data_IF_321738521762
#
_entry.id   IF_321738521762
#
_cell.length_a   1.000
_cell.length_b   1.000
_cell.length_c   1.000
_cell.angle_alpha   90.00
_cell.angle_beta   90.00
_cell.angle_gamma   90.00
#
_symmetry.space_group_name_H-M   'P 1'
#
loop_
_entity.id
_entity.type
_entity.pdbx_description
1 polymer ?
#
# COMPACT_ATOMS: atom_id res chain seq x y z
N UNK A 1 -5.70 -10.17 27.44
CA UNK A 1 -6.80 -10.59 28.00
C UNK A 1 -7.19 -10.05 29.05
N UNK A 2 -6.53 -10.86 29.83
CA UNK A 2 -6.60 -11.04 31.37
C UNK A 2 -6.68 -9.60 32.18
N UNK A 3 -5.91 -9.01 31.82
CA UNK A 3 -4.70 -7.24 32.14
C UNK A 3 -6.29 -6.50 32.02
N UNK A 4 -6.89 -6.48 30.49
CA UNK A 4 -7.97 -5.85 30.17
C UNK A 4 -9.27 -6.36 31.58
N UNK A 5 -9.61 -7.54 31.24
CA UNK A 5 -10.38 -8.23 31.86
C UNK A 5 -10.83 -7.59 33.80
N UNK A 6 -10.07 -7.90 34.11
CA UNK A 6 -9.65 -7.38 35.57
C UNK A 6 -9.25 -6.10 36.13
N UNK A 7 -8.83 -5.36 35.04
CA UNK A 7 -8.74 -3.74 35.07
C UNK A 7 -9.46 -2.98 34.76
N UNK A 8 -9.72 -1.81 34.83
CA UNK A 8 -11.08 -0.97 34.65
C UNK A 8 -10.36 -0.09 33.65
N UNK A 9 -9.38 -0.63 31.98
CA UNK A 9 -8.88 -0.06 31.22
C UNK A 9 -9.80 0.38 30.03
N UNK A 10 -9.98 2.27 30.03
CA UNK A 10 -10.62 2.04 28.80
C UNK A 10 -10.01 2.91 27.73
N UNK A 11 -8.90 3.20 28.37
CA UNK A 11 -7.41 4.00 27.11
C UNK A 11 -6.62 3.12 26.68
N UNK A 12 -5.69 3.32 25.42
CA UNK A 12 -4.71 2.53 25.49
C UNK A 12 -4.19 3.47 24.17
N UNK A 13 -2.70 3.91 24.28
CA UNK A 13 -1.48 4.32 23.12
C UNK A 13 -0.66 3.24 22.53
N UNK A 14 -1.01 2.90 21.76
CA UNK A 14 0.00 1.77 20.52
C UNK A 14 1.07 2.63 20.13
N UNK A 15 2.21 2.01 20.46
CA UNK A 15 3.46 2.83 19.96
C UNK A 15 3.67 1.79 18.63
N UNK A 16 3.83 1.72 17.72
CA UNK A 16 4.32 1.47 16.31
C UNK A 16 2.85 1.54 15.41
N UNK A 17 2.60 1.37 14.12
CA UNK A 17 1.93 1.08 13.17
C UNK A 17 2.13 -0.18 11.80
N UNK A 18 2.93 -0.66 12.45
CA UNK A 18 3.42 -1.56 11.48
C UNK A 18 2.39 -3.12 11.85
N UNK A 19 1.72 -4.50 11.13
CA UNK A 19 0.83 -5.24 11.39
C UNK A 19 0.20 -5.24 12.16
N UNK A 20 1.38 -5.73 13.65
CA UNK A 20 0.57 -6.23 14.69
C UNK A 20 0.09 -4.54 15.75
N UNK A 21 1.08 -3.51 15.34
CA UNK A 21 -0.22 -2.41 16.03
C UNK A 21 -1.21 -1.96 15.09
N UNK A 22 -1.62 -2.31 14.05
CA UNK A 22 -2.64 -2.42 13.49
C UNK A 22 -3.46 -3.16 13.86
N UNK A 23 -3.27 -4.60 14.02
CA UNK A 23 -4.27 -5.36 14.58
C UNK A 23 -4.37 -4.99 16.24
N UNK A 24 -3.66 -4.92 16.85
CA UNK A 24 -4.31 -4.50 18.06
C UNK A 24 -5.30 -3.59 18.32
N UNK A 25 -4.56 -2.16 17.43
CA UNK A 25 -5.69 -1.23 17.28
C UNK A 25 -7.20 -1.34 16.80
N UNK A 26 -7.45 -2.26 15.87
CA UNK A 26 -8.53 -2.44 15.87
C UNK A 26 -8.94 -3.32 16.67
N UNK A 27 -8.64 -4.73 17.11
CA UNK A 27 -9.30 -5.22 18.55
C UNK A 27 -9.75 -4.86 19.66
N UNK A 28 -8.61 -3.36 19.89
CA UNK A 28 -9.20 -2.89 21.62
C UNK A 28 -10.42 -1.76 21.04
N UNK A 29 -10.02 -1.14 19.76
CA UNK A 29 -11.46 -0.52 19.50
C UNK A 29 -12.52 -1.04 19.10
N UNK A 30 -12.96 -2.32 18.84
CA UNK A 30 -13.76 -3.05 18.91
C UNK A 30 -14.15 -3.50 20.12
N UNK A 31 -13.40 -3.59 21.14
CA UNK A 31 -13.95 -4.24 22.20
C UNK A 31 -14.09 -2.60 23.45
N UNK A 32 -14.30 -1.13 22.35
CA UNK A 32 -14.83 -0.18 22.93
C UNK A 32 -13.58 0.79 23.76
N UNK A 33 -12.45 0.18 23.85
CA UNK A 33 -11.60 1.39 24.04
C UNK A 33 -10.94 2.66 23.08
N UNK A 34 -10.57 3.86 24.02
CA UNK A 34 -10.09 4.80 23.15
C UNK A 34 -8.66 4.24 22.85
N UNK A 35 -8.40 4.21 21.42
CA UNK A 35 -7.28 3.85 21.05
C UNK A 35 -6.61 5.39 20.20
N UNK A 36 -4.91 5.32 20.54
CA UNK A 36 -4.05 6.39 20.06
C UNK A 36 -3.28 5.56 19.53
N UNK A 37 -3.11 5.49 18.06
CA UNK A 37 -1.86 5.18 17.58
C UNK A 37 -1.07 6.10 17.79
N UNK A 38 0.05 5.90 17.70
CA UNK A 38 1.37 7.04 17.57
C UNK A 38 2.48 6.05 16.52
N UNK A 39 3.37 6.94 15.27
CA UNK A 39 4.13 6.25 14.45
C UNK A 39 4.71 7.33 14.67
N UNK A 40 6.18 6.72 14.27
CA UNK A 40 7.55 7.42 14.32
C UNK A 40 7.80 7.92 12.65
N UNK A 41 7.14 7.07 11.87
CA UNK A 41 7.21 7.30 10.20
C UNK A 41 6.30 8.33 10.32
N UNK A 42 6.07 8.78 8.16
CA UNK A 42 5.01 9.98 8.42
C UNK A 42 3.93 8.84 7.87
N UNK A 43 3.96 7.50 7.52
CA UNK A 43 2.36 7.00 7.45
C UNK A 43 2.37 5.50 8.24
N UNK A 44 1.45 4.81 8.26
CA UNK A 44 1.41 3.35 8.84
C UNK A 44 1.68 2.02 8.05
N UNK A 45 2.25 1.64 8.06
CA UNK A 45 2.54 -0.13 7.55
C UNK A 45 3.94 0.18 6.42
N UNK A 46 4.96 0.39 6.83
CA UNK A 46 6.18 0.14 6.16
C UNK A 46 6.00 -0.56 4.88
N UNK A 47 5.27 -1.53 4.45
CA UNK A 47 4.93 -1.78 3.12
C UNK A 47 4.40 -0.97 2.23
N UNK A 48 3.19 0.10 2.49
CA UNK A 48 2.75 0.90 1.54
C UNK A 48 3.51 2.41 1.14
N UNK A 49 3.14 2.34 0.46
CA UNK A 49 3.52 3.98 -0.37
C UNK A 49 2.69 4.80 0.73
N UNK A 50 3.17 6.17 0.35
CA UNK A 50 2.52 7.23 1.59
C UNK A 50 1.21 7.65 0.74
N UNK A 51 1.00 7.83 -0.46
CA UNK A 51 -0.57 7.48 -1.15
C UNK A 51 -1.66 6.94 -0.65
N UNK A 52 -1.09 5.36 -1.01
CA UNK A 52 -1.51 4.69 -0.58
C UNK A 52 -2.02 4.41 1.22
N UNK A 53 -0.95 4.86 1.89
CA UNK A 53 -1.30 4.49 3.59
C UNK A 53 -2.41 5.93 3.88
N UNK A 54 -2.53 6.95 3.20
CA UNK A 54 -3.33 7.48 3.55
C UNK A 54 -4.75 7.37 3.61
N UNK A 55 -4.94 6.30 2.68
CA UNK A 55 -6.49 5.18 2.62
C UNK A 55 -7.39 4.41 4.04
N UNK A 56 -5.89 4.07 4.29
CA UNK A 56 -5.67 3.37 5.71
C UNK A 56 -5.83 3.88 6.99
N UNK A 57 -5.26 5.74 6.75
CA UNK A 57 -5.42 6.93 8.24
C UNK A 57 -6.64 7.37 8.10
N UNK A 58 -7.31 7.03 6.91
CA UNK A 58 -8.87 7.85 6.99
C UNK A 58 -9.55 7.04 7.19
N UNK A 59 -9.25 5.37 7.07
CA UNK A 59 -10.16 4.77 7.47
C UNK A 59 -9.98 4.27 9.08
N UNK A 60 -8.91 4.46 9.85
CA UNK A 60 -8.87 3.91 11.13
C UNK A 60 -8.94 5.20 12.05
N UNK A 61 -9.43 6.97 11.38
CA UNK A 61 -9.77 7.46 12.07
C UNK A 61 -11.40 7.63 11.61
N UNK A 62 -11.70 7.11 11.24
CA UNK A 62 -13.43 6.96 10.96
C UNK A 62 -13.81 5.83 12.03
N UNK A 63 -12.91 4.94 12.00
CA UNK A 63 -13.34 4.09 12.84
C UNK A 63 -13.09 4.89 14.40
N UNK A 64 -12.31 5.64 14.34
CA UNK A 64 -12.41 6.47 16.08
C UNK A 64 -11.06 6.39 17.20
N UNK A 65 -10.13 6.22 15.86
CA UNK A 65 -8.83 5.51 16.16
C UNK A 65 -8.18 6.96 15.86
N UNK A 66 -7.37 7.43 17.44
CA UNK A 66 -6.46 8.68 17.12
C UNK A 66 -4.82 8.67 16.49
N UNK A 67 -4.76 9.02 15.03
CA UNK A 67 -3.47 8.55 14.48
C UNK A 67 -2.70 9.90 15.12
N UNK A 68 -1.65 9.40 15.27
CA UNK A 68 -0.36 10.37 15.39
C UNK A 68 1.10 9.76 14.77
N UNK A 69 1.23 10.23 13.63
CA UNK A 69 2.74 10.40 12.87
C UNK A 69 3.43 11.27 12.74
N UNK A 70 4.74 10.49 12.54
CA UNK A 70 5.72 11.31 12.70
C UNK A 70 6.19 12.14 14.10
N UNK A 71 5.72 10.91 14.88
CA UNK A 71 5.66 11.28 16.78
C UNK A 71 6.82 10.25 16.87
N UNK A 72 7.84 10.54 17.58
CA UNK A 72 8.79 9.70 18.44
C UNK A 72 8.08 9.71 19.96
N UNK A 73 8.31 8.83 20.31
CA UNK A 73 7.99 8.02 22.03
C UNK A 73 9.93 8.29 22.86
N UNK A 74 10.04 8.94 23.65
CA UNK A 74 11.33 9.08 24.45
C UNK A 74 10.87 8.60 25.83
N UNK A 75 9.96 8.25 26.37
CA UNK A 75 9.27 7.33 26.91
C UNK A 75 7.91 6.96 27.68
N UNK A 76 8.26 6.43 29.06
CA UNK A 76 6.71 6.04 29.75
C UNK A 76 7.11 6.70 31.02
N UNK A 77 6.64 7.03 31.87
CA UNK A 77 6.24 6.85 33.59
C UNK A 77 4.93 6.76 33.86
N UNK A 78 4.59 5.88 35.25
CA UNK A 78 3.36 6.04 35.92
C UNK A 78 3.28 6.53 36.83
N UNK A 79 2.01 7.44 36.13
CA UNK A 79 1.00 8.43 37.19
C UNK A 79 0.51 7.77 38.23
N UNK A 80 0.02 8.93 39.06
CA UNK A 80 -0.32 8.82 40.55
C UNK A 80 -1.55 8.01 40.89
N UNK A 81 -1.99 8.26 39.43
CA UNK A 81 -3.86 7.86 39.49
C UNK A 81 -3.72 6.37 38.75
N UNK A 82 -2.60 5.65 38.20
CA UNK A 82 -2.28 4.35 38.03
C UNK A 82 -2.05 4.12 35.96
N UNK A 83 -2.14 5.37 35.60
CA UNK A 83 -2.12 6.01 33.98
C UNK A 83 -0.71 6.05 33.72
N UNK A 84 -0.25 5.37 32.65
CA UNK A 84 0.53 5.31 31.93
C UNK A 84 0.82 6.97 31.05
N UNK A 85 1.81 7.18 31.26
CA UNK A 85 2.12 8.61 30.23
C UNK A 85 2.85 8.49 29.78
N UNK A 86 2.89 8.71 28.22
CA UNK A 86 4.21 8.24 27.12
C UNK A 86 4.37 9.80 26.64
N UNK A 87 5.87 9.74 26.88
CA UNK A 87 6.47 11.19 26.07
C UNK A 87 6.63 10.77 24.89
N UNK A 88 6.68 12.17 24.28
CA UNK A 88 6.53 12.76 22.70
C UNK A 88 7.60 13.82 22.51
N UNK A 89 8.09 13.41 21.48
CA UNK A 89 9.51 14.50 21.06
C UNK A 89 8.66 15.94 20.75
N UNK A 90 7.65 15.64 19.98
CA UNK A 90 7.02 16.76 19.08
C UNK A 90 5.99 17.13 19.73
N UNK A 91 5.54 16.59 20.88
CA UNK A 91 4.22 17.09 21.16
C UNK A 91 3.93 16.78 22.55
N UNK A 92 2.99 17.61 23.22
CA UNK A 92 2.58 17.34 24.94
C UNK A 92 2.30 15.22 24.97
N UNK A 93 2.60 14.92 26.25
CA UNK A 93 2.57 13.72 27.15
C UNK A 93 1.10 13.18 26.46
N UNK A 94 0.88 11.65 26.24
CA UNK A 94 -0.39 11.18 25.91
C UNK A 94 -0.70 10.23 27.89
N UNK A 95 -1.60 10.14 27.79
CA UNK A 95 -1.80 9.65 29.14
C UNK A 95 -3.06 8.23 28.61
N UNK A 96 -3.15 7.45 29.12
CA UNK A 96 -3.98 6.26 29.11
C UNK A 96 -3.47 5.23 30.18
N UNK A 97 -4.58 3.87 30.09
CA UNK A 97 -4.79 3.21 31.15
C UNK A 97 -3.87 2.23 30.52
N UNK A 98 -3.07 1.87 29.67
CA UNK A 98 -2.26 1.12 29.06
C UNK A 98 -1.69 1.65 28.22
N UNK A 99 -0.50 0.94 27.68
CA UNK A 99 0.47 1.03 26.76
C UNK A 99 1.20 -0.46 25.93
N UNK A 100 0.99 -0.69 24.64
CA UNK A 100 1.08 -1.80 24.02
C UNK A 100 2.32 -1.08 22.74
N UNK A 101 3.61 -2.11 22.85
CA UNK A 101 4.95 -2.10 22.02
C UNK A 101 4.22 -2.70 20.97
N UNK A 102 4.10 -2.37 19.73
CA UNK A 102 4.71 -2.56 18.79
C UNK A 102 5.51 -2.05 17.65
N UNK A 103 6.65 -1.63 18.23
CA UNK A 103 7.92 -1.39 17.53
C UNK A 103 8.74 -1.57 16.65
N UNK A 104 8.22 -3.40 16.16
CA UNK A 104 8.85 -3.98 15.43
C UNK A 104 9.73 -4.95 15.85
N UNK A 105 10.07 -5.83 15.65
CA UNK A 105 11.37 -7.25 15.55
C UNK A 105 12.49 -7.09 15.42
N UNK A 106 13.34 -7.91 16.38
CA UNK A 106 14.77 -7.96 16.17
C UNK A 106 15.05 -8.93 16.13
N UNK A 107 16.24 -9.68 15.15
CA UNK A 107 16.48 -11.43 14.92
C UNK A 107 16.64 -11.77 16.53
N UNK A 108 16.43 -12.91 16.89
CA UNK A 108 17.23 -13.34 18.64
C UNK A 108 18.28 -14.00 17.67
N UNK A 109 19.58 -13.61 18.01
CA UNK A 109 20.74 -13.85 17.58
C UNK A 109 21.66 -14.45 18.34
N UNK A 110 21.49 -13.80 19.98
CA UNK A 110 22.70 -14.25 20.68
C UNK A 110 23.16 -15.55 20.52
N UNK A 111 22.07 -16.60 20.70
CA UNK A 111 22.99 -17.66 20.41
C UNK A 111 24.08 -18.25 19.33
N UNK A 112 23.42 -17.14 18.04
CA UNK A 112 24.67 -17.32 16.85
C UNK A 112 25.59 -16.91 16.87
N UNK A 113 25.21 -15.23 17.35
CA UNK A 113 26.49 -14.83 17.95
C UNK A 113 27.86 -15.30 18.65
N UNK A 114 27.04 -16.15 20.12
CA UNK A 114 27.92 -16.89 20.91
C UNK A 114 28.95 -17.96 20.43
N UNK A 115 28.00 -18.66 19.36
CA UNK A 115 29.05 -19.94 18.40
C UNK A 115 29.57 -19.42 17.27
N UNK A 116 29.74 -18.03 17.28
CA UNK A 116 31.00 -17.18 16.38
C UNK A 116 30.26 -17.37 14.97
N UNK A 117 28.94 -17.81 14.59
CA UNK A 117 28.26 -17.25 13.11
C UNK A 117 28.27 -16.25 12.75
N UNK A 118 28.30 -15.98 11.08
CA UNK A 118 28.41 -15.00 10.78
C UNK A 118 27.26 -14.74 10.61
N UNK A 119 26.81 -12.92 11.00
CA UNK A 119 25.75 -12.21 11.13
C UNK A 119 25.63 -11.20 10.27
N UNK A 120 24.49 -11.05 9.41
CA UNK A 120 24.47 -9.81 8.54
C UNK A 120 24.09 -8.35 8.92
N UNK A 121 22.71 -7.81 8.25
CA UNK A 121 22.48 -6.99 8.40
C UNK A 121 21.16 -6.72 9.76
N UNK A 122 21.47 -5.80 10.91
CA UNK A 122 20.83 -5.81 12.11
C UNK A 122 20.83 -7.25 12.93
N UNK A 123 21.97 -7.73 12.76
CA UNK A 123 22.58 -8.82 13.65
C UNK A 123 22.16 -10.07 13.26
N UNK A 124 21.28 -9.87 12.12
CA UNK A 124 20.82 -11.34 11.43
C UNK A 124 21.33 -12.35 10.77
N UNK A 125 21.35 -13.18 11.34
CA UNK A 125 21.90 -14.83 11.06
C UNK A 125 22.27 -14.93 9.68
N UNK A 126 23.33 -15.04 9.01
CA UNK A 126 23.62 -15.32 7.24
C UNK A 126 23.31 -16.87 7.39
N UNK A 127 22.68 -16.94 6.00
CA UNK A 127 22.41 -18.58 5.57
C UNK A 127 22.75 -18.42 3.78
N UNK A 128 23.37 -19.95 3.63
CA UNK A 128 23.27 -19.73 2.16
C UNK A 128 21.61 -19.88 1.61
N UNK A 129 21.53 -20.73 0.36
CA UNK A 129 20.77 -21.08 -0.23
C UNK A 129 19.84 -22.39 0.33
N UNK A 130 20.63 -22.74 0.98
CA UNK A 130 20.43 -24.05 1.48
C UNK A 130 20.00 -23.85 3.03
N UNK A 131 19.74 -23.24 3.62
CA UNK A 131 19.94 -22.40 4.62
C UNK A 131 20.88 -22.96 5.68
N UNK A 132 22.02 -22.97 5.57
CA UNK A 132 23.44 -23.32 6.34
C UNK A 132 23.54 -22.44 6.61
N UNK A 133 24.26 -22.15 7.54
CA UNK A 133 25.43 -20.86 8.21
C UNK A 133 26.55 -21.02 7.87
N UNK A 134 27.50 -19.83 8.13
CA UNK A 134 28.91 -19.79 8.17
C UNK A 134 29.76 -21.30 8.83
N UNK A 135 28.84 -21.99 9.84
CA UNK A 135 29.20 -23.60 10.22
C UNK A 135 28.34 -24.50 9.09
N UNK A 136 28.57 -25.33 8.64
CA UNK A 136 27.84 -26.43 7.93
C UNK A 136 27.10 -27.87 8.93
N UNK A 137 27.29 -27.51 9.33
CA UNK A 137 26.41 -28.90 10.18
C UNK A 137 25.22 -28.08 11.21
N UNK A 138 25.25 -26.40 11.01
CA UNK A 138 23.93 -25.63 11.59
C UNK A 138 23.19 -24.89 10.09
N UNK A 139 21.88 -25.22 10.65
CA UNK A 139 20.87 -24.82 10.09
C UNK A 139 20.22 -23.42 10.55
N UNK A 140 19.92 -21.85 10.09
CA UNK A 140 19.02 -21.27 10.26
C UNK A 140 17.57 -21.43 9.78
N UNK A 141 16.32 -20.73 9.88
CA UNK A 141 15.89 -20.29 9.20
C UNK A 141 14.55 -19.41 10.13
N UNK A 142 13.45 -18.70 9.26
CA UNK A 142 12.35 -17.89 9.85
C UNK A 142 12.74 -16.60 10.24
N UNK A 143 12.38 -15.56 11.11
CA UNK A 143 13.06 -14.73 11.52
C UNK A 143 14.11 -13.48 11.71
N UNK A 144 14.73 -14.89 11.86
CA UNK A 144 16.41 -14.10 12.74
C UNK A 144 17.26 -14.71 11.72
N UNK A 145 16.85 -14.87 10.62
CA UNK A 145 17.85 -15.17 9.43
C UNK A 145 17.12 -13.86 8.42
N UNK A 146 19.17 -13.44 7.50
CA UNK A 146 18.88 -12.76 6.44
C UNK A 146 18.82 -13.51 5.10
N UNK A 147 17.74 -12.78 4.37
CA UNK A 147 17.53 -13.75 2.84
C UNK A 147 17.25 -12.89 1.75
N UNK A 148 17.20 -13.38 0.34
CA UNK A 148 17.48 -12.64 -0.28
C UNK A 148 15.86 -12.04 -1.07
N UNK A 149 15.77 -10.59 -1.14
CA UNK A 149 14.76 -10.43 -1.66
C UNK A 149 14.45 -10.62 -3.16
N UNK A 150 13.43 -11.21 -3.57
CA UNK A 150 13.42 -11.87 -4.84
C UNK A 150 13.18 -11.23 -6.01
N UNK A 151 13.08 -9.80 -6.02
CA UNK A 151 12.35 -8.73 -7.19
C UNK A 151 14.36 -8.06 -7.66
N UNK A 152 14.69 -7.77 -6.27
CA UNK A 152 16.07 -7.18 -6.31
C UNK A 152 17.72 -7.79 -6.22
N UNK A 153 17.14 -9.03 -5.83
CA UNK A 153 18.48 -10.13 -5.47
C UNK A 153 19.29 -9.56 -3.74
N UNK A 154 19.08 -8.56 -3.42
CA UNK A 154 19.73 -8.11 -2.45
C UNK A 154 19.67 -8.74 -1.26
N UNK A 155 20.51 -8.32 -0.19
CA UNK A 155 19.77 -8.99 1.13
C UNK A 155 18.87 -8.30 2.16
N UNK A 156 17.92 -8.85 3.07
CA UNK A 156 17.04 -8.50 3.09
C UNK A 156 16.41 -9.23 4.60
N UNK A 157 15.60 -8.55 5.54
CA UNK A 157 15.16 -9.40 6.33
C UNK A 157 13.68 -9.00 6.19
N UNK A 158 12.99 -10.65 6.22
CA UNK A 158 11.78 -10.48 5.74
C UNK A 158 11.12 -11.53 6.72
N UNK A 159 10.60 -10.84 7.77
CA UNK A 159 9.96 -11.65 9.33
C UNK A 159 8.42 -11.93 8.84
N UNK A 160 8.20 -13.03 8.06
CA UNK A 160 6.73 -13.46 7.48
C UNK A 160 7.11 -15.19 7.72
N UNK A 161 5.12 -15.40 7.60
CA UNK A 161 5.35 -16.72 8.59
C UNK A 161 5.37 -17.52 7.31
N UNK A 162 5.27 -17.34 6.15
CA UNK A 162 5.21 -17.74 4.66
C UNK A 162 6.45 -18.14 3.99
N UNK A 163 7.49 -17.27 4.08
CA UNK A 163 8.73 -17.16 4.10
C UNK A 163 9.17 -18.65 5.06
N UNK A 164 8.97 -18.38 6.48
CA UNK A 164 9.56 -19.18 7.29
C UNK A 164 9.46 -20.56 7.45
N UNK A 165 8.01 -20.74 6.62
CA UNK A 165 7.65 -22.28 6.51
C UNK A 165 8.56 -23.04 5.77
N UNK A 166 8.63 -22.64 4.40
CA UNK A 166 8.86 -22.53 3.24
C UNK A 166 10.75 -23.10 3.49
N UNK A 167 11.31 -22.11 4.36
CA UNK A 167 12.75 -22.30 5.40
C UNK A 167 13.03 -23.49 5.77
N UNK A 168 12.24 -23.96 6.50
CA UNK A 168 12.11 -25.08 7.41
C UNK A 168 11.86 -26.24 6.62
N UNK A 169 11.07 -26.36 6.03
CA UNK A 169 11.06 -27.26 4.96
C UNK A 169 12.55 -27.65 4.48
N UNK A 170 12.83 -26.59 3.54
CA UNK A 170 13.97 -26.71 2.87
C UNK A 170 15.33 -27.20 3.50
N UNK A 171 15.35 -26.37 5.11
CA UNK A 171 16.28 -26.81 5.73
C UNK A 171 15.79 -28.28 6.52
N UNK A 172 15.32 -28.98 6.28
CA UNK A 172 15.14 -30.35 6.76
C UNK A 172 15.20 -31.29 5.87
N UNK A 173 14.74 -30.78 4.86
CA UNK A 173 14.93 -31.80 2.90
C UNK A 173 16.80 -31.72 3.00
N UNK A 174 17.47 -30.70 3.17
CA UNK A 174 18.55 -30.25 2.93
C UNK A 174 19.73 -31.59 4.63
N UNK A 175 19.35 -31.29 5.64
CA UNK A 175 19.44 -31.64 6.57
C UNK A 175 19.44 -34.07 6.34
N UNK A 176 18.40 -34.25 5.85
CA UNK A 176 18.29 -35.66 5.04
C UNK A 176 18.84 -35.85 3.45
N UNK A 177 19.61 -35.28 3.21
CA UNK A 177 20.14 -35.47 1.65
C UNK A 177 19.44 -35.00 0.61
N UNK A 178 18.59 -34.40 1.02
CA UNK A 178 17.68 -33.82 0.10
C UNK A 178 18.11 -32.45 -0.73
N UNK A 179 18.37 -32.35 -2.31
CA UNK A 179 18.85 -30.87 -2.44
C UNK A 179 17.49 -30.62 -2.46
N UNK A 180 17.33 -28.77 -1.59
CA UNK A 180 16.47 -28.06 -1.77
C UNK A 180 16.50 -26.23 -1.65
N UNK A 181 16.18 -25.86 -2.07
CA UNK A 181 16.64 -23.95 -2.34
C UNK A 181 15.30 -23.03 -1.95
N UNK A 182 16.17 -21.90 -0.94
CA UNK A 182 15.15 -21.29 -1.01
C UNK A 182 15.59 -20.06 -1.53
N UNK A 183 14.66 -19.60 -2.61
CA UNK A 183 15.16 -18.66 -4.11
C UNK A 183 14.76 -17.07 -3.44
N UNK A 184 14.41 -17.23 -2.43
CA UNK A 184 14.52 -15.63 -1.94
C UNK A 184 12.76 -15.03 -1.65
N UNK A 185 12.38 -14.38 -0.94
CA UNK A 185 10.92 -13.77 -0.81
C UNK A 185 11.06 -12.60 -1.32
N UNK A 186 9.39 -12.13 -1.94
CA UNK A 186 8.87 -11.15 -2.35
C UNK A 186 8.13 -9.93 -1.37
N UNK A 187 7.96 -10.48 -0.34
CA UNK A 187 7.30 -10.25 0.90
C UNK A 187 6.10 -9.96 0.94
N UNK A 188 5.13 -10.78 0.66
CA UNK A 188 3.81 -10.79 -0.21
C UNK A 188 3.05 -10.78 1.92
N UNK A 189 2.41 -9.94 1.32
CA UNK A 189 1.56 -9.57 3.23
C UNK A 189 -0.31 -9.15 2.91
N UNK A 190 -0.64 -9.13 3.44
CA UNK A 190 -2.10 -9.27 3.93
C UNK A 190 -3.02 -8.62 5.38
N UNK A 191 -3.29 -7.93 5.45
CA UNK A 191 -3.92 -7.27 6.69
C UNK A 191 -5.47 -7.25 6.56
N UNK A 192 -5.20 -7.60 7.81
CA UNK A 192 -7.16 -6.87 7.62
C UNK A 192 -7.23 -6.06 8.85
N UNK A 193 -7.76 -5.06 8.41
CA UNK A 193 -7.97 -3.67 9.10
C UNK A 193 -9.62 -2.87 9.61
N UNK A 194 -10.10 -3.28 10.63
CA UNK A 194 -12.18 -3.65 10.26
C UNK A 194 -12.78 -4.01 8.89
N UNK A 195 -13.37 -3.34 8.09
CA UNK A 195 -14.14 -3.68 7.24
C UNK A 195 -12.71 -4.06 6.20
N UNK A 196 -11.53 -3.13 6.20
CA UNK A 196 -10.43 -3.02 5.14
C UNK A 196 -9.76 -4.17 4.56
N UNK A 197 -9.50 -4.67 3.33
CA UNK A 197 -8.49 -5.63 3.26
C UNK A 197 -7.08 -4.92 2.88
N UNK A 198 -5.96 -4.54 3.21
CA UNK A 198 -4.56 -4.12 3.15
C UNK A 198 -3.61 -5.57 2.51
N UNK A 199 -3.39 -5.05 1.35
CA UNK A 199 -2.42 -6.54 0.65
C UNK A 199 -0.96 -5.88 -0.15
N UNK A 200 -0.33 -6.20 0.10
CA UNK A 200 1.04 -5.86 -0.69
C UNK A 200 1.90 -7.15 -1.07
N UNK A 201 2.41 -6.73 -2.01
CA UNK A 201 3.86 -7.67 -2.46
C UNK A 201 4.95 -6.70 -3.22
N UNK A 202 5.82 -7.63 -3.40
CA UNK A 202 7.43 -6.96 -3.89
C UNK A 202 7.56 -5.33 -3.42
N UNK A 203 7.85 -4.38 -4.27
CA UNK A 203 8.43 -3.22 -3.60
C UNK A 203 7.39 -2.24 -3.74
N UNK A 204 7.72 -1.43 -2.93
CA UNK A 204 7.31 0.26 -2.49
C UNK A 204 7.89 1.17 -3.77
N UNK A 205 7.75 2.43 -4.40
CA UNK A 205 8.39 3.17 -5.10
C UNK A 205 9.84 3.83 -4.06
N UNK A 206 9.68 3.83 -2.77
CA UNK A 206 11.04 4.24 -2.26
C UNK A 206 11.84 3.19 -2.28
N UNK A 207 11.29 1.76 -2.35
CA UNK A 207 12.22 0.40 -2.32
C UNK A 207 12.76 0.18 -4.01
N UNK A 208 11.77 0.61 -4.69
CA UNK A 208 12.69 0.23 -6.13
C UNK A 208 13.68 1.23 -6.49
N UNK A 209 13.43 2.73 -6.34
CA UNK A 209 14.72 3.97 -6.25
C UNK A 209 15.67 3.39 -5.47
N UNK A 210 15.71 3.38 -3.99
CA UNK A 210 16.99 2.78 -3.63
C UNK A 210 17.88 2.11 -4.42
N UNK A 211 17.32 0.82 -5.07
CA UNK A 211 17.29 -0.35 -5.59
C UNK A 211 18.04 -0.20 -6.95
N UNK A 212 17.53 1.28 -6.95
CA UNK A 212 18.39 1.74 -8.66
C UNK A 212 17.31 1.69 -9.56
N UNK A 213 15.82 1.19 -9.68
CA UNK A 213 15.35 0.37 -10.72
C UNK A 213 14.54 1.82 -11.37
N UNK A 214 14.24 1.82 -12.68
CA UNK A 214 13.68 2.85 -13.15
C UNK A 214 11.90 2.00 -13.35
N UNK A 215 11.51 2.68 -12.43
CA UNK A 215 9.99 1.88 -12.27
C UNK A 215 9.40 3.11 -12.20
N UNK A 216 7.98 2.78 -12.66
CA UNK A 216 6.50 3.70 -12.70
C UNK A 216 5.70 3.06 -11.85
N UNK A 217 4.40 3.34 -12.39
CA UNK A 217 3.20 2.89 -11.37
C UNK A 217 1.84 3.58 -12.20
N UNK A 218 0.81 2.50 -12.20
CA UNK A 218 -0.11 2.66 -12.59
C UNK A 218 -1.44 2.93 -11.01
N UNK A 219 -2.01 3.73 -11.14
CA UNK A 219 -3.26 3.79 -9.95
C UNK A 219 -4.71 3.45 -10.70
N UNK A 220 -5.38 2.36 -10.13
CA UNK A 220 -6.65 2.14 -10.76
C UNK A 220 -7.73 1.92 -9.29
N UNK A 221 -8.85 2.00 -9.81
CA UNK A 221 -9.77 1.74 -8.33
C UNK A 221 -11.36 1.29 -9.35
N UNK A 222 -10.60 0.09 -9.33
CA UNK A 222 -11.82 -1.03 -9.76
C UNK A 222 -12.38 -1.30 -8.67
N UNK A 223 -14.21 -2.34 -9.20
CA UNK A 223 -14.93 -2.80 -8.53
C UNK A 223 -14.59 -4.26 -8.03
N UNK A 224 -14.73 -4.64 -6.80
CA UNK A 224 -14.11 -6.15 -6.32
C UNK A 224 -15.46 -7.07 -7.65
N UNK A 225 -15.94 -7.21 -7.54
CA UNK A 225 -16.90 -7.90 -9.05
C UNK A 225 -17.89 -6.95 -9.65
N UNK A 226 -18.67 -7.50 -11.17
CA UNK A 226 -19.44 -6.70 -11.36
C UNK A 226 -20.81 -5.72 -10.42
N UNK A 227 -20.41 -4.23 -11.32
CA UNK A 227 -21.58 -3.63 -11.01
C UNK A 227 -22.79 -3.46 -10.60
N UNK A 228 -23.04 -4.40 -11.73
CA UNK A 228 -24.65 -4.75 -11.76
C UNK A 228 -25.20 -5.80 -10.59
N UNK A 229 -24.25 -6.88 -10.20
CA UNK A 229 -24.47 -7.55 -9.28
C UNK A 229 -24.22 -6.84 -7.86
N UNK A 230 -24.94 -7.31 -7.03
CA UNK A 230 -25.35 -6.62 -5.46
C UNK A 230 -23.74 -6.81 -4.68
N UNK A 231 -23.66 -5.60 -3.57
CA UNK A 231 -22.45 -5.84 -2.96
C UNK A 231 -20.97 -5.50 -3.78
N UNK A 232 -21.10 -4.90 -4.78
CA UNK A 232 -19.73 -5.23 -5.11
C UNK A 232 -19.11 -3.49 -4.47
N UNK A 233 -18.24 -3.95 -3.97
CA UNK A 233 -17.15 -2.95 -2.96
C UNK A 233 -16.23 -2.33 -4.04
N UNK A 234 -15.54 -1.12 -3.67
CA UNK A 234 -14.51 -0.64 -4.66
C UNK A 234 -13.29 -0.87 -3.60
N UNK A 235 -11.88 -1.35 -4.83
CA UNK A 235 -10.67 -1.27 -4.43
C UNK A 235 -9.97 -0.15 -4.87
N UNK A 236 -8.59 -0.12 -4.09
CA UNK A 236 -7.88 0.87 -5.11
C UNK A 236 -6.35 0.12 -4.97
N UNK A 237 -6.29 -0.17 -6.08
CA UNK A 237 -4.58 -0.98 -6.48
C UNK A 237 -3.84 -0.04 -7.28
N UNK A 238 -2.64 -0.29 -6.66
CA UNK A 238 -1.15 0.47 -7.29
C UNK A 238 -0.31 -0.50 -7.54
N UNK A 239 -0.18 -0.76 -9.12
CA UNK A 239 0.50 -1.71 -9.69
C UNK A 239 2.17 -0.93 -10.05
N UNK A 240 3.14 -1.43 -9.45
CA UNK A 240 4.88 -0.63 -10.03
C UNK A 240 5.55 -1.75 -10.64
N UNK A 241 5.79 -1.23 -12.02
CA UNK A 241 6.36 -1.75 -12.96
C UNK A 241 7.77 -1.37 -13.48
N UNK A 242 8.74 -2.39 -14.45
CA UNK A 242 9.75 -1.31 -15.12
C UNK A 242 9.40 -0.84 -15.85
N UNK A 243 10.04 0.43 -16.36
CA UNK A 243 9.81 1.22 -18.04
C UNK A 243 10.43 0.83 -18.90
N UNK A 244 11.76 -0.44 -19.06
CA UNK A 244 12.00 -0.70 -20.37
C UNK A 244 11.74 -1.41 -20.73
N UNK A 245 10.68 -3.01 -19.86
CA UNK A 245 10.00 -4.05 -20.34
C UNK A 245 8.76 -4.44 -19.61
N UNK A 246 8.20 -3.54 -18.90
CA UNK A 246 6.80 -4.12 -18.51
C UNK A 246 6.87 -4.59 -17.17
N UNK A 247 8.17 -5.19 -16.68
CA UNK A 247 8.36 -6.26 -15.87
C UNK A 247 7.47 -5.98 -14.53
N UNK A 248 6.86 -6.49 -13.75
CA UNK A 248 5.94 -6.14 -12.64
C UNK A 248 7.24 -6.25 -11.41
N UNK A 249 7.41 -5.48 -10.46
CA UNK A 249 8.00 -5.25 -9.60
C UNK A 249 7.15 -4.91 -8.06
N UNK A 250 6.03 -4.86 -8.10
CA UNK A 250 5.73 -4.58 -6.51
C UNK A 250 3.81 -4.41 -6.91
N UNK A 251 2.87 -4.57 -5.85
CA UNK A 251 1.87 -3.91 -5.78
C UNK A 251 1.23 -3.66 -4.76
N UNK A 252 0.23 -2.89 -4.48
CA UNK A 252 -0.46 -2.19 -3.27
C UNK A 252 -2.11 -2.21 -3.46
N UNK A 253 -2.64 -3.35 -2.94
CA UNK A 253 -4.46 -3.38 -3.05
C UNK A 253 -4.85 -3.36 -1.43
N UNK A 254 -5.68 -1.97 -1.60
CA UNK A 254 -6.36 -1.80 -0.64
C UNK A 254 -8.48 -1.62 -0.92
N UNK A 255 -8.52 -2.58 -0.67
CA UNK A 255 -10.40 -2.60 -0.61
C UNK A 255 -11.44 -4.00 0.70
N UNK A 256 -12.48 -3.38 0.01
CA UNK A 256 -13.42 -3.86 1.47
C UNK A 256 -13.35 -5.61 0.82
N UNK A 257 -13.13 -6.11 -0.42
CA UNK A 257 -13.31 -7.42 -0.80
C UNK A 257 -12.40 -7.37 -2.23
N UNK A 258 -11.74 -8.64 -2.00
CA UNK A 258 -10.79 -9.51 -3.13
C UNK A 258 -9.96 -8.55 -3.37
N UNK A 259 -9.03 -7.77 -2.49
CA UNK A 259 -7.98 -7.62 -2.37
C UNK A 259 -6.77 -8.38 -2.16
N UNK A 260 -7.22 -9.58 -1.36
CA UNK A 260 -6.27 -10.54 -0.84
C UNK A 260 -6.43 -12.01 -2.60
N UNK A 261 -7.32 -11.80 -2.89
CA UNK A 261 -7.45 -12.07 -4.48
C UNK A 261 -6.39 -12.04 -5.09
N UNK A 262 -6.22 -10.78 -5.74
CA UNK A 262 -5.47 -9.99 -6.98
C UNK A 262 -4.08 -9.84 -6.44
N UNK A 263 -3.79 -9.50 -5.31
CA UNK A 263 -2.64 -9.64 -4.56
C UNK A 263 -1.95 -11.24 -4.70
N UNK A 264 -2.46 -12.25 -4.52
CA UNK A 264 -1.89 -13.62 -4.47
C UNK A 264 -1.63 -13.85 -6.33
N UNK A 265 -2.34 -13.45 -6.88
CA UNK A 265 -2.57 -13.41 -8.77
C UNK A 265 -1.17 -12.87 -8.90
N UNK A 266 -0.94 -11.37 -8.46
CA UNK A 266 0.39 -10.41 -9.33
C UNK A 266 1.34 -10.91 -8.69
N UNK A 267 1.25 -11.48 -7.06
CA UNK A 267 2.24 -12.20 -6.33
C UNK A 267 2.95 -13.15 -7.47
N UNK A 268 2.29 -14.54 -7.61
CA UNK A 268 2.37 -15.26 -8.86
C UNK A 268 2.94 -14.87 -9.93
N UNK A 269 2.40 -13.78 -10.67
CA UNK A 269 2.86 -13.40 -11.83
C UNK A 269 4.54 -12.81 -11.76
N UNK A 270 4.60 -12.08 -10.30
CA UNK A 270 6.07 -11.52 -10.26
C UNK A 270 7.03 -12.73 -10.07
N UNK A 271 6.07 -13.91 -9.72
CA UNK A 271 7.21 -15.21 -9.26
C UNK A 271 7.27 -15.93 -10.87
N UNK A 272 6.65 -16.06 -11.16
CA UNK A 272 6.93 -16.31 -12.73
C UNK A 272 7.61 -15.35 -14.05
N UNK A 273 8.21 -14.38 -13.10
CA UNK A 273 8.85 -12.91 -14.06
C UNK A 273 7.76 -12.56 -15.10
N UNK A 274 6.17 -12.60 -14.82
CA UNK A 274 5.53 -11.69 -16.16
C UNK A 274 5.84 -10.30 -16.04
N UNK A 275 5.76 -9.59 -17.20
CA UNK A 275 5.43 -8.56 -17.57
C UNK A 275 4.20 -7.69 -17.62
N UNK A 276 3.93 -6.99 -17.70
CA UNK A 276 2.32 -6.37 -17.75
C UNK A 276 1.90 -6.94 -18.91
N UNK A 277 2.52 -7.40 -20.41
CA UNK A 277 1.47 -7.95 -21.61
C UNK A 277 1.19 -9.21 -21.26
N UNK A 278 2.14 -9.66 -20.38
CA UNK A 278 1.45 -10.98 -19.78
C UNK A 278 0.24 -10.84 -18.88
N UNK A 279 0.02 -9.74 -17.97
CA UNK A 279 -1.26 -9.86 -17.28
C UNK A 279 -1.89 -9.91 -18.14
N UNK A 280 -2.34 -9.39 -19.35
CA UNK A 280 -3.49 -8.72 -20.31
C UNK A 280 -3.75 -10.03 -20.70
N UNK A 281 -3.44 -10.99 -20.83
CA UNK A 281 -3.46 -12.65 -21.73
C UNK A 281 -4.09 -13.56 -20.34
N UNK A 282 -3.54 -13.14 -19.08
CA UNK A 282 -4.15 -14.15 -18.38
C UNK A 282 -5.83 -14.34 -18.18
N UNK A 283 -6.35 -15.57 -18.05
CA UNK A 283 -7.87 -16.50 -18.06
C UNK A 283 -7.70 -16.59 -16.58
N UNK A 284 -8.52 -15.40 -16.19
CA UNK A 284 -8.98 -15.57 -14.50
C UNK A 284 -10.30 -15.78 -14.46
N UNK A 285 -10.84 -16.49 -13.81
CA UNK A 285 -12.01 -17.05 -13.39
C UNK A 285 -13.22 -15.64 -13.12
N UNK A 286 -14.27 -16.03 -14.08
CA UNK A 286 -15.08 -14.74 -13.47
C UNK A 286 -16.54 -15.79 -13.70
N UNK A 287 -17.05 -14.92 -12.73
CA UNK A 287 -18.48 -14.65 -12.35
C UNK A 287 -19.25 -13.38 -12.19
N UNK A 288 -20.35 -12.94 -12.43
CA UNK A 288 -20.78 -11.47 -11.56
C UNK A 288 -20.38 -11.20 -9.85
N UNK A 289 -20.60 -12.63 -9.19
CA UNK A 289 -20.56 -12.32 -7.88
C UNK A 289 -19.09 -12.09 -7.52
N UNK A 290 -17.61 -12.59 -8.40
CA UNK A 290 -16.71 -12.74 -7.54
C UNK A 290 -15.70 -11.97 -8.46
N UNK A 291 -15.82 -11.42 -9.84
CA UNK A 291 -15.20 -10.78 -10.30
C UNK A 291 -15.73 -10.02 -11.43
N UNK A 292 -15.53 -8.73 -12.77
CA UNK A 292 -15.80 -8.34 -13.93
C UNK A 292 -14.83 -9.11 -14.80
N UNK A 293 -15.28 -9.51 -16.19
CA UNK A 293 -15.02 -9.71 -17.24
C UNK A 293 -13.22 -9.46 -17.81
N UNK A 294 -13.25 -7.95 -16.99
CA UNK A 294 -12.03 -7.28 -17.22
C UNK A 294 -11.43 -7.73 -15.75
N UNK A 295 -10.93 -8.24 -15.30
CA UNK A 295 -10.33 -8.76 -13.97
C UNK A 295 -9.44 -7.10 -13.67
N UNK A 296 -9.37 -6.80 -12.41
CA UNK A 296 -8.37 -5.54 -11.82
C UNK A 296 -6.60 -6.34 -11.98
N UNK A 297 -6.37 -7.37 -12.31
CA UNK A 297 -5.69 -7.47 -12.40
C UNK A 297 -5.30 -7.14 -13.97
N UNK A 298 -5.92 -7.43 -15.19
CA UNK A 298 -5.58 -7.51 -16.83
C UNK A 298 -5.94 -5.96 -16.83
N UNK A 299 -6.34 -5.36 -16.11
CA UNK A 299 -7.15 -4.06 -15.64
C UNK A 299 -5.51 -3.23 -16.01
N UNK A 300 -5.07 -3.67 -14.44
CA UNK A 300 -3.62 -2.86 -14.44
C UNK A 300 -2.35 -3.17 -16.05
N UNK A 301 -2.63 -4.57 -16.58
CA UNK A 301 -1.80 -4.82 -17.21
C UNK A 301 -2.23 -3.55 -18.77
N UNK A 302 -3.31 -3.79 -19.09
CA UNK A 302 -3.78 -3.15 -20.11
C UNK A 302 -3.82 -1.52 -19.89
N UNK A 303 -3.23 -0.66 -18.31
CA UNK A 303 -2.91 0.71 -18.43
C UNK A 303 -1.66 0.69 -18.29
N UNK A 304 -0.42 -0.51 -17.73
CA UNK A 304 0.99 0.28 -18.14
C UNK A 304 0.96 -0.12 -19.58
N UNK A 305 0.84 -1.41 -20.38
CA UNK A 305 1.21 -1.30 -21.99
C UNK A 305 0.52 -0.34 -22.32
N UNK A 306 -0.54 0.96 -22.59
CA UNK A 306 -1.03 1.99 -22.65
C UNK A 306 0.34 3.06 -22.61
N UNK A 307 0.74 2.83 -21.40
CA UNK A 307 1.96 3.86 -21.32
C UNK A 307 3.13 3.72 -21.97
N UNK A 308 3.62 2.44 -22.21
CA UNK A 308 4.72 2.06 -22.60
C UNK A 308 4.65 2.04 -24.29
N UNK A 309 3.59 1.95 -24.64
CA UNK A 309 3.54 2.16 -25.57
C UNK A 309 3.14 3.47 -26.50
N UNK A 310 3.13 4.67 -25.49
CA UNK A 310 2.80 6.06 -25.42
C UNK A 310 1.56 5.92 -26.10
N UNK A 311 0.49 5.42 -25.93
CA UNK A 311 -0.85 5.34 -26.15
C UNK A 311 -1.61 6.76 -25.40
N UNK A 312 -1.20 6.65 -23.97
CA UNK A 312 -1.28 7.67 -23.29
C UNK A 312 -0.14 8.19 -22.03
N UNK A 313 0.34 9.20 -21.62
CA UNK A 313 1.02 9.64 -20.94
C UNK A 313 -0.17 10.00 -19.34
N UNK A 314 0.40 9.00 -18.30
CA UNK A 314 -0.19 9.28 -17.02
C UNK A 314 1.19 10.36 -16.26
N UNK A 315 -0.03 11.53 -15.29
CA UNK A 315 0.56 12.00 -14.48
C UNK A 315 0.52 11.76 -13.20
N UNK A 316 1.19 12.16 -12.32
CA UNK A 316 0.63 12.28 -10.65
C UNK A 316 0.00 13.34 -9.94
N UNK A 317 -0.95 12.88 -9.15
CA UNK A 317 -1.23 14.20 -8.60
C UNK A 317 -0.60 15.19 -8.29
N UNK A 318 0.37 15.12 -7.86
CA UNK A 318 1.65 16.06 -7.59
C UNK A 318 1.55 17.49 -8.90
N UNK A 319 2.12 16.71 -9.84
CA UNK A 319 2.06 16.54 -11.03
C UNK A 319 0.92 17.72 -11.57
N UNK A 320 0.12 16.72 -11.28
CA UNK A 320 -1.07 17.42 -12.19
C UNK A 320 -1.93 19.20 -11.03
N UNK A 321 -1.41 18.78 -10.07
CA UNK A 321 -1.67 20.26 -9.27
C UNK A 321 -0.84 21.36 -9.22
N UNK A 322 0.14 20.93 -10.01
CA UNK A 322 1.56 22.50 -10.65
C UNK A 322 1.47 22.36 -11.82
N UNK A 323 0.49 22.98 -12.24
CA UNK A 323 0.53 23.40 -13.86
C UNK A 323 1.56 24.34 -14.59
N UNK A 324 1.93 23.98 -15.49
CA UNK A 324 2.83 25.03 -16.11
C UNK A 324 1.98 25.87 -16.75
N UNK A 325 2.36 27.61 -17.52
CA UNK A 325 1.29 27.96 -17.83
C UNK A 325 0.19 27.89 -19.17
N UNK A 326 1.28 27.02 -19.89
CA UNK A 326 0.77 26.70 -21.37
C UNK A 326 -0.56 25.07 -20.62
N UNK A 327 -0.73 24.67 -19.41
CA UNK A 327 -1.29 23.30 -19.41
C UNK A 327 -2.98 23.91 -18.47
N UNK A 328 -3.58 23.22 -18.69
CA UNK A 328 -4.53 22.87 -17.59
C UNK A 328 -5.40 21.85 -17.33
N UNK A 329 -6.52 21.53 -16.13
CA UNK A 329 -7.01 20.59 -15.67
C UNK A 329 -8.05 20.67 -16.23
N UNK A 330 -8.17 19.64 -16.80
CA UNK A 330 -9.80 19.46 -17.49
C UNK A 330 -10.70 17.55 -16.51
N UNK A 331 -12.19 18.31 -15.86
CA UNK A 331 -12.21 17.30 -15.38
C UNK A 331 -13.68 16.86 -16.06
N UNK A 332 -13.63 15.08 -16.39
CA UNK A 332 -13.87 14.53 -17.25
C UNK A 332 -15.85 14.06 -16.54
N UNK A 333 -15.49 14.64 -15.01
CA UNK A 333 -16.94 13.75 -14.35
C UNK A 333 -18.14 13.90 -14.44
N UNK A 334 -19.15 13.70 -14.34
CA UNK A 334 -20.49 13.95 -14.59
C UNK A 334 -20.90 15.36 -13.61
N UNK A 335 -21.89 16.13 -14.21
CA UNK A 335 -22.14 17.65 -13.14
C UNK A 335 -22.54 16.61 -11.91
N UNK A 336 -23.58 15.92 -11.60
CA UNK A 336 -23.90 15.39 -9.93
C UNK A 336 -22.43 15.13 -9.29
N UNK A 337 -21.56 14.34 -9.95
CA UNK A 337 -20.07 14.28 -9.15
C UNK A 337 -19.50 15.54 -8.79
N UNK A 338 -19.17 16.82 -9.62
CA UNK A 338 -18.72 17.84 -9.47
C UNK A 338 -19.35 18.91 -8.33
N UNK A 339 -20.73 18.59 -8.11
CA UNK A 339 -21.19 19.47 -7.23
C UNK A 339 -20.69 19.07 -5.95
N UNK A 340 -20.22 17.74 -5.62
CA UNK A 340 -20.09 17.26 -4.63
C UNK A 340 -18.76 17.53 -4.22
N UNK A 341 -17.97 18.29 -4.83
CA UNK A 341 -16.67 18.54 -5.29
C UNK A 341 -15.62 18.26 -6.23
N UNK A 342 -15.06 19.93 -6.82
CA UNK A 342 -14.24 20.00 -7.66
C UNK A 342 -12.32 20.89 -7.40
N UNK A 343 -11.83 20.59 -8.44
CA UNK A 343 -10.39 21.21 -8.23
C UNK A 343 -10.57 22.37 -9.04
N UNK A 344 -10.51 23.51 -7.97
CA UNK A 344 -10.66 25.43 -8.55
C UNK A 344 -9.66 25.63 -9.66
N UNK A 345 -10.39 26.45 -10.53
CA UNK A 345 -9.71 26.44 -11.16
C UNK A 345 -9.77 25.15 -13.21
N UNK A 346 -10.24 23.99 -12.47
CA UNK A 346 -10.66 23.11 -13.51
C UNK A 346 -11.72 23.57 -14.73
N UNK A 347 -11.32 23.19 -15.84
CA UNK A 347 -12.38 23.19 -17.20
C UNK A 347 -13.46 21.70 -16.97
N UNK A 348 -14.68 22.03 -16.61
CA UNK A 348 -15.30 20.81 -16.54
C UNK A 348 -16.37 20.35 -18.02
N UNK A 349 -16.12 19.18 -18.56
CA UNK A 349 -16.24 18.75 -19.90
C UNK A 349 -16.65 16.91 -19.55
N UNK A 350 -17.73 16.56 -19.46
CA UNK A 350 -18.41 15.27 -18.93
C UNK A 350 -18.00 14.47 -20.52
N UNK A 351 -17.42 13.66 -19.83
CA UNK A 351 -16.92 12.41 -21.11
C UNK A 351 -18.34 11.92 -21.99
N UNK A 352 -19.28 12.20 -21.53
CA UNK A 352 -20.39 11.81 -22.78
C UNK A 352 -20.36 12.87 -23.97
N UNK A 353 -20.41 14.29 -23.12
CA UNK A 353 -20.50 15.22 -23.89
C UNK A 353 -19.30 15.65 -24.64
N UNK A 354 -17.86 15.54 -24.21
CA UNK A 354 -16.65 16.14 -24.96
C UNK A 354 -16.61 16.28 -25.93
N UNK A 355 -16.99 15.24 -26.82
CA UNK A 355 -17.33 15.61 -28.96
C UNK A 355 -17.72 16.27 -28.89
N UNK A 356 -18.94 16.83 -28.36
CA UNK A 356 -19.80 18.14 -28.68
C UNK A 356 -19.18 19.44 -28.31
N UNK A 357 -18.57 19.45 -27.05
CA UNK A 357 -17.32 20.82 -26.71
C UNK A 357 -15.81 20.72 -26.63
N UNK A 358 -15.50 19.90 -28.22
CA UNK A 358 -14.16 20.03 -28.89
C UNK A 358 -13.65 21.52 -29.26
N UNK A 359 -14.46 22.26 -29.84
CA UNK A 359 -14.25 23.73 -30.36
C UNK A 359 -14.05 24.76 -28.87
N UNK A 360 -14.35 23.95 -27.75
CA UNK A 360 -14.58 25.00 -26.46
C UNK A 360 -12.98 24.94 -26.02
N UNK A 361 -12.79 23.89 -26.31
CA UNK A 361 -11.38 23.56 -25.45
C UNK A 361 -9.99 24.14 -25.96
N UNK A 362 -9.05 24.51 -25.14
CA UNK A 362 -7.75 25.48 -25.91
C UNK A 362 -7.04 24.39 -26.41
N UNK A 363 -6.99 24.60 -27.92
CA UNK A 363 -5.60 23.76 -28.50
C UNK A 363 -4.33 24.21 -28.50
N UNK A 364 -4.22 25.42 -27.98
CA UNK A 364 -2.67 25.62 -27.67
C UNK A 364 -2.09 25.34 -25.87
N UNK A 365 -2.85 24.89 -25.50
CA UNK A 365 -2.47 24.15 -24.04
C UNK A 365 -2.62 22.57 -23.65
N UNK A 366 -2.08 21.95 -22.70
CA UNK A 366 -1.99 20.59 -22.67
C UNK A 366 -3.14 20.22 -21.88
N UNK A 367 -3.89 19.53 -21.92
CA UNK A 367 -5.09 18.96 -21.12
C UNK A 367 -4.53 17.78 -20.22
N UNK A 368 -4.29 18.36 -18.65
CA UNK A 368 -4.55 17.29 -17.66
C UNK A 368 -5.77 16.81 -17.35
N UNK A 369 -6.09 15.44 -17.56
CA UNK A 369 -7.77 15.13 -17.68
C UNK A 369 -7.31 14.07 -16.43
N UNK A 370 -9.25 14.21 -15.62
CA UNK A 370 -8.97 13.20 -14.57
C UNK A 370 -10.77 13.05 -14.81
N UNK A 371 -10.55 12.12 -13.91
CA UNK A 371 -12.14 11.77 -13.53
C UNK A 371 -12.45 10.82 -11.71
N UNK A 372 -13.32 10.23 -11.69
CA UNK A 372 -13.55 10.08 -10.67
C UNK A 372 -12.25 8.48 -10.53
N UNK A 373 -12.63 7.49 -11.00
CA UNK A 373 -11.30 6.88 -10.72
C UNK A 373 -10.47 6.35 -11.91
N UNK A 374 -10.02 7.63 -12.83
CA UNK A 374 -9.18 7.18 -13.93
C UNK A 374 -9.42 6.62 -15.52
N UNK A 375 -10.55 5.69 -15.00
CA UNK A 375 -10.71 5.49 -16.74
C UNK A 375 -11.82 6.05 -17.50
N UNK A 376 -12.68 6.98 -16.97
CA UNK A 376 -13.52 8.16 -17.79
C UNK A 376 -12.01 9.05 -17.93
N UNK A 377 -11.06 9.27 -17.79
CA UNK A 377 -10.41 10.12 -18.04
C UNK A 377 -9.65 9.87 -19.58
N UNK A 378 -9.14 8.84 -19.08
CA UNK A 378 -8.54 7.54 -20.24
C UNK A 378 -9.12 7.49 -21.05
N UNK A 379 -10.29 7.50 -21.40
CA UNK A 379 -10.99 7.35 -22.62
C UNK A 379 -11.05 9.05 -23.10
N UNK A 380 -11.22 9.93 -22.15
CA UNK A 380 -11.25 11.38 -22.49
C UNK A 380 -9.97 11.72 -23.47
N UNK A 381 -8.34 11.30 -23.04
CA UNK A 381 -7.84 11.40 -23.35
C UNK A 381 -7.39 10.81 -24.91
N UNK A 382 -7.71 9.42 -24.94
CA UNK A 382 -8.06 8.89 -26.40
C UNK A 382 -8.82 9.61 -27.71
N UNK A 383 -9.88 10.55 -27.40
CA UNK A 383 -10.57 11.24 -27.83
C UNK A 383 -10.07 12.28 -28.31
N UNK A 384 -9.38 12.76 -27.46
CA UNK A 384 -8.03 14.26 -27.47
C UNK A 384 -7.54 13.98 -28.30
N UNK A 385 -6.86 13.14 -28.20
CA UNK A 385 -5.57 12.69 -29.12
C UNK A 385 -5.71 12.62 -30.24
N UNK A 386 -6.97 11.64 -30.39
CA UNK A 386 -7.29 11.46 -31.87
C UNK A 386 -8.15 13.11 -32.53
N UNK A 387 -8.19 13.71 -31.61
CA UNK A 387 -8.27 15.31 -32.41
C UNK A 387 -7.13 16.34 -32.22
N UNK A 388 -6.01 15.44 -31.80
CA UNK A 388 -4.80 16.60 -32.27
C UNK A 388 -4.35 17.34 -30.94
N UNK A 389 -5.30 16.99 -29.77
CA UNK A 389 -4.98 17.70 -28.45
C UNK A 389 -3.97 16.95 -27.66
N UNK A 390 -2.71 18.02 -27.17
CA UNK A 390 -1.81 17.40 -26.52
C UNK A 390 -2.94 17.04 -24.79
N UNK A 391 -2.31 15.92 -24.22
CA UNK A 391 -3.14 15.56 -23.11
C UNK A 391 -2.22 14.33 -22.45
N UNK A 392 -2.78 14.18 -20.83
CA UNK A 392 -2.33 13.23 -20.18
C UNK A 392 -3.69 13.03 -18.98
N UNK A 393 -3.31 11.80 -18.59
CA UNK A 393 -4.26 11.06 -17.62
C UNK A 393 -3.80 11.31 -16.47
N UNK A 394 -4.61 11.80 -15.31
CA UNK A 394 -4.26 11.88 -13.72
C UNK A 394 -4.19 10.52 -12.93
N UNK A 395 -3.90 9.94 -12.93
CA UNK A 395 -3.45 8.34 -11.81
C UNK A 395 -4.35 8.75 -11.01
N UNK A 396 -5.36 7.27 -10.77
CA UNK A 396 -6.11 7.21 -9.79
C UNK A 396 -7.68 8.32 -9.54
N UNK A 397 -7.39 8.74 -10.53
CA UNK A 397 -9.00 9.95 -10.35
C UNK A 397 -9.08 10.71 -9.35
N UNK A 398 -9.85 11.65 -9.09
CA UNK A 398 -10.28 12.27 -7.92
C UNK A 398 -10.66 11.87 -6.72
N UNK A 399 -10.88 10.48 -6.57
CA UNK A 399 -11.45 9.98 -5.33
C UNK A 399 -10.18 9.53 -4.65
N UNK A 400 -9.21 8.88 -5.73
CA UNK A 400 -7.73 9.13 -4.78
C UNK A 400 -7.57 10.16 -4.39
N UNK A 401 -7.21 11.14 -5.45
CA UNK A 401 -6.83 12.63 -4.55
C UNK A 401 -7.52 13.02 -3.28
N UNK A 402 -9.01 12.76 -3.36
CA UNK A 402 -9.54 13.42 -1.91
C UNK A 402 -8.86 12.37 -0.43
N UNK A 403 -8.70 11.06 -0.90
CA UNK A 403 -8.11 10.47 0.41
C UNK A 403 -6.90 10.88 0.71
N UNK A 404 -6.11 11.08 -0.46
CA UNK A 404 -4.72 11.63 0.10
C UNK A 404 -4.50 13.15 0.34
N UNK A 405 -5.98 14.31 0.32
CA UNK A 405 -5.87 15.58 0.38
C UNK A 405 -6.09 15.27 2.22
N UNK A 406 -7.48 14.48 2.36
CA UNK A 406 -8.31 14.68 3.12
C UNK A 406 -6.97 14.47 4.30
N UNK A 407 -6.28 13.18 4.18
CA UNK A 407 -4.89 12.41 5.25
C UNK A 407 -4.22 14.09 5.09
N UNK A 408 -3.76 14.61 4.27
CA UNK A 408 -2.82 15.92 4.11
C UNK A 408 -3.20 17.02 4.96
N UNK A 409 -4.81 17.42 4.85
CA UNK A 409 -5.30 18.50 5.66
C UNK A 409 -5.49 18.30 6.92
N UNK A 410 -5.89 17.02 7.82
CA UNK A 410 -6.07 16.44 9.28
C UNK A 410 -4.91 16.60 9.82
N UNK A 411 -3.60 16.16 9.03
CA UNK A 411 -2.48 16.40 9.81
C UNK A 411 -1.49 17.94 9.37
N UNK A 412 -1.86 18.77 8.73
CA UNK A 412 -1.46 20.41 8.89
C UNK A 412 -2.43 20.64 9.87
N UNK A 413 -3.43 20.12 10.39
CA UNK A 413 -4.64 20.63 11.47
C UNK A 413 -3.70 20.88 12.93
N UNK A 414 -3.00 19.41 12.98
CA UNK A 414 -1.94 19.08 14.15
C UNK A 414 -3.15 18.25 15.02
N UNK A 415 -4.89 17.62 14.27
CA UNK A 415 -5.55 17.92 14.78
C UNK A 415 -5.10 15.96 15.23
N UNK A 416 -4.47 14.98 15.98
CA UNK A 416 -5.11 13.59 16.35
C UNK A 416 -6.32 13.42 16.38
N UNK A 417 -7.62 13.97 15.93
CA UNK A 417 -9.26 13.81 16.19
C UNK A 417 -10.03 12.23 15.37
N UNK A 418 -9.98 11.87 15.91
CA UNK A 418 -10.89 10.90 15.87
C UNK A 418 -12.66 11.75 15.54
N UNK A 419 -12.61 11.76 14.79
CA UNK A 419 -14.30 12.34 14.63
C UNK A 419 -14.49 13.71 13.41
N UNK A 420 -13.86 13.06 12.30
CA UNK A 420 -14.79 13.61 11.07
C UNK A 420 -15.92 12.63 10.33
N UNK A 421 -16.84 12.87 10.85
CA UNK A 421 -17.80 12.04 10.11
C UNK A 421 -18.07 12.42 8.30
N UNK A 422 -17.45 11.29 8.05
CA UNK A 422 -17.64 11.29 6.12
C UNK A 422 -19.10 11.16 5.54
#
# INVERSE_FOLDING_TARGET
>A
KEHISSHRIGSTVIVGAGFIGLEMAENLRDRGLDVTVVQRGGHVMPTLDADMAAIAHNHLRSHGVKLLLNSDVTGFEERADGAVQTNLAQSGPLAADMVVLAVGVAPESALAREAGLDLGARESIKVDEHMRTSDSDIYAVGDAVQVKNYVTGQDALIALAGPANKQGRIAADNICGIASTFTGSQGSSVLKLFDLTIATTGLTEIAAKAAGLDADYVVLSPASHATYYPGAGSMTMKVLFERGDGRILGAQIIGTDGADKRIDVIATAMRAEMTAADLTELDLAYAPPYSSAKDPVNMAGYMIENILEGRVEQLTWEQALAPAEDEVLLDARTPGEVARGSIDGALHVPLDELREHLDELPRDKRLRVFCQSGLRSYVACRILMQRGFTCANVAGGYGFYQQTVLDREIRRRGIADCGVAV
#
